data_IF_563629871345
#
_entry.id   IF_563629871345
#
_cell.length_a   1.000
_cell.length_b   1.000
_cell.length_c   1.000
_cell.angle_alpha   90.00
_cell.angle_beta   90.00
_cell.angle_gamma   90.00
#
_symmetry.space_group_name_H-M   'P 1'
#
loop_
_entity.id
_entity.type
_entity.pdbx_description
1 polymer ?
#
# COMPACT_ATOMS: atom_id res chain seq x y z
N UNK A 1 -17.87 -72.61 1.11
CA UNK A 1 -17.01 -72.01 1.23
C UNK A 1 -17.39 -70.47 0.87
N UNK A 2 -17.04 -69.44 1.95
CA UNK A 2 -17.21 -68.23 2.25
C UNK A 2 -15.92 -67.60 1.83
N UNK A 3 -16.06 -66.33 0.87
CA UNK A 3 -14.95 -65.66 0.93
C UNK A 3 -14.95 -64.42 1.77
N UNK A 4 -14.24 -63.79 2.25
CA UNK A 4 -14.73 -62.79 3.00
C UNK A 4 -13.99 -61.72 2.44
N UNK A 5 -14.42 -60.86 1.76
CA UNK A 5 -13.80 -59.18 1.12
C UNK A 5 -13.33 -58.67 2.15
N UNK A 6 -12.09 -58.31 2.55
CA UNK A 6 -11.22 -57.24 3.33
C UNK A 6 -11.82 -56.05 2.56
N UNK A 7 -12.59 -55.15 3.10
CA UNK A 7 -12.91 -53.79 2.31
C UNK A 7 -11.33 -52.94 3.37
N UNK A 8 -10.26 -52.69 2.76
CA UNK A 8 -9.30 -51.43 3.50
C UNK A 8 -9.59 -50.40 3.40
N UNK A 9 -10.53 -49.42 4.42
CA UNK A 9 -10.69 -48.04 4.76
C UNK A 9 -8.94 -47.39 4.70
N UNK A 10 -8.73 -46.82 3.62
CA UNK A 10 -7.67 -45.94 3.33
C UNK A 10 -8.18 -44.39 4.25
N UNK A 11 -7.71 -44.17 5.34
CA UNK A 11 -7.87 -42.79 6.22
C UNK A 11 -7.12 -41.96 5.59
N UNK A 12 -7.65 -40.92 4.40
CA UNK A 12 -6.69 -39.89 4.30
C UNK A 12 -6.87 -38.89 5.27
N UNK A 13 -5.41 -39.29 5.69
CA UNK A 13 -4.93 -37.81 6.65
C UNK A 13 -4.69 -36.62 6.05
N UNK A 14 -5.78 -35.79 5.85
CA UNK A 14 -5.48 -34.48 5.13
C UNK A 14 -4.76 -33.86 6.06
N UNK A 15 -2.98 -33.88 6.32
CA UNK A 15 -2.33 -32.54 6.65
C UNK A 15 -3.12 -31.03 7.00
N UNK A 16 -3.10 -30.70 7.56
CA UNK A 16 -3.38 -29.02 7.83
C UNK A 16 -2.63 -28.32 7.07
N UNK A 17 -3.11 -27.92 6.09
CA UNK A 17 -2.19 -27.04 4.92
C UNK A 17 -1.49 -25.75 5.90
N UNK A 18 -0.28 -25.84 6.30
CA UNK A 18 0.13 -24.48 7.02
C UNK A 18 -0.48 -23.35 6.52
N UNK A 19 -1.02 -22.44 7.33
CA UNK A 19 -1.44 -21.13 7.32
C UNK A 19 -0.32 -20.23 6.70
N UNK A 20 -0.81 -19.71 5.73
CA UNK A 20 0.30 -19.22 4.56
C UNK A 20 0.76 -17.77 6.01
N UNK A 21 1.74 -17.10 5.51
CA UNK A 21 1.80 -16.10 6.58
C UNK A 21 1.41 -14.54 5.62
N UNK A 22 0.60 -13.50 6.37
CA UNK A 22 0.51 -12.31 5.19
C UNK A 22 1.59 -11.77 4.58
N UNK A 23 1.55 -11.51 3.38
CA UNK A 23 2.28 -11.12 2.72
C UNK A 23 2.07 -9.45 1.93
N UNK A 24 3.15 -8.48 2.04
CA UNK A 24 2.98 -7.37 1.48
C UNK A 24 3.81 -6.52 0.40
N UNK A 25 3.80 -6.74 -1.14
CA UNK A 25 4.63 -6.91 -1.82
C UNK A 25 5.00 -5.09 -2.51
N UNK A 26 6.12 -3.77 -2.16
CA UNK A 26 6.27 -2.93 -2.63
C UNK A 26 6.83 -3.42 -3.84
N UNK A 27 6.09 -2.90 -4.81
CA UNK A 27 6.23 -3.32 -6.60
C UNK A 27 6.64 -2.27 -7.25
N UNK A 28 7.84 -1.76 -7.52
CA UNK A 28 8.52 -0.23 -8.42
C UNK A 28 7.67 -0.33 -9.31
N UNK A 29 6.97 1.20 -9.37
CA UNK A 29 6.89 1.54 -10.57
C UNK A 29 6.92 3.29 -11.02
N UNK A 30 8.13 3.50 -10.53
CA UNK A 30 9.25 4.36 -10.48
C UNK A 30 8.55 5.79 -10.13
N UNK A 31 7.74 5.46 -9.26
CA UNK A 31 7.31 6.33 -8.40
C UNK A 31 5.93 6.91 -8.58
N UNK A 32 5.01 5.83 -8.57
CA UNK A 32 3.87 5.58 -8.43
C UNK A 32 2.93 4.60 -7.71
N UNK A 33 1.85 4.48 -7.07
CA UNK A 33 1.81 3.26 -6.21
C UNK A 33 1.21 2.08 -6.99
N UNK A 34 1.79 1.23 -6.85
CA UNK A 34 1.24 -0.51 -6.42
C UNK A 34 2.28 -1.35 -5.45
N UNK A 35 0.57 -1.74 -4.49
CA UNK A 35 1.34 -2.66 -3.53
C UNK A 35 0.18 -3.85 -3.62
N UNK A 36 0.86 -5.01 -3.88
CA UNK A 36 0.21 -6.78 -3.37
C UNK A 36 -0.14 -6.89 -2.29
N UNK A 37 -0.92 -7.05 -1.67
CA UNK A 37 -1.42 -7.63 -0.29
C UNK A 37 -1.73 -9.14 -0.66
N UNK A 38 -0.96 -9.94 0.30
CA UNK A 38 -1.26 -11.67 -0.34
C UNK A 38 -1.76 -11.99 0.94
N UNK A 39 -3.44 -12.11 1.72
CA UNK A 39 -3.74 -12.83 2.92
C UNK A 39 -3.74 -13.89 3.52
N UNK A 40 -3.36 -14.34 4.79
CA UNK A 40 -3.16 -15.83 4.98
C UNK A 40 -4.23 -16.98 4.25
N UNK A 41 -5.02 -16.35 3.64
CA UNK A 41 -6.05 -17.38 3.21
C UNK A 41 -5.73 -17.41 1.88
N UNK A 42 -4.53 -16.92 1.01
CA UNK A 42 -4.55 -16.40 0.17
C UNK A 42 -5.23 -15.62 -0.95
N UNK A 43 -6.18 -14.84 -0.64
CA UNK A 43 -6.89 -14.04 -1.56
C UNK A 43 -6.44 -12.86 -1.75
N UNK A 44 -6.25 -12.10 -2.69
CA UNK A 44 -5.25 -10.56 -2.87
C UNK A 44 -5.95 -9.66 -3.02
N UNK A 45 -4.91 -8.56 -2.84
CA UNK A 45 -5.38 -6.98 -2.84
C UNK A 45 -4.51 -6.51 -3.35
N UNK A 46 -4.52 -6.24 -4.59
CA UNK A 46 -3.66 -4.89 -5.51
C UNK A 46 -4.45 -3.92 -4.95
N UNK A 47 -3.06 -2.39 -4.48
CA UNK A 47 -3.31 -1.43 -4.69
C UNK A 47 -2.75 -0.57 -5.73
N UNK A 48 -3.70 -0.31 -6.79
CA UNK A 48 -2.59 0.90 -7.47
C UNK A 48 -2.29 -0.01 -8.55
N UNK A 49 -1.54 0.43 -9.79
CA UNK A 49 -1.51 -0.02 -10.91
C UNK A 49 0.13 0.52 -11.61
N UNK A 50 0.27 1.30 -11.11
CA UNK A 50 1.41 2.68 -11.86
C UNK A 50 1.16 2.90 -13.11
N UNK A 51 1.90 3.70 -13.45
CA UNK A 51 1.65 4.23 -14.95
C UNK A 51 1.60 3.32 -16.08
N UNK A 52 1.12 3.25 -16.99
CA UNK A 52 1.29 2.46 -18.43
C UNK A 52 2.75 1.97 -18.83
N UNK A 53 3.57 3.16 -18.32
CA UNK A 53 4.59 3.21 -19.33
C UNK A 53 5.45 2.71 -20.19
N UNK A 54 6.45 2.84 -21.01
CA UNK A 54 6.71 2.49 -22.39
C UNK A 54 6.31 0.58 -22.47
N UNK A 55 5.50 -0.10 -23.33
CA UNK A 55 5.06 -1.27 -23.32
C UNK A 55 4.98 -1.73 -22.17
N UNK A 56 4.08 -0.99 -21.40
CA UNK A 56 2.95 -1.68 -20.26
C UNK A 56 4.10 -1.88 -19.18
N UNK A 57 4.95 -1.13 -18.91
CA UNK A 57 6.25 -1.41 -17.92
C UNK A 57 5.82 -1.86 -16.73
N UNK A 58 4.56 -0.95 -16.18
CA UNK A 58 4.64 -1.15 -14.76
C UNK A 58 3.68 -2.17 -15.03
N UNK A 59 2.70 -2.32 -15.42
CA UNK A 59 1.81 -3.14 -15.56
C UNK A 59 2.23 -4.72 -15.54
N UNK A 60 3.68 -4.96 -16.32
CA UNK A 60 4.14 -6.16 -16.91
C UNK A 60 5.00 -6.84 -15.32
N UNK A 61 5.86 -5.62 -14.26
CA UNK A 61 6.18 -5.12 -13.23
C UNK A 61 5.05 -6.17 -12.22
N UNK A 62 3.80 -5.13 -11.96
CA UNK A 62 2.85 -5.98 -11.10
C UNK A 62 2.37 -7.24 -11.65
N UNK A 63 2.42 -7.71 -12.74
CA UNK A 63 2.02 -9.23 -13.21
C UNK A 63 3.07 -10.06 -13.02
N UNK A 64 4.19 -9.65 -13.00
CA UNK A 64 5.43 -10.40 -12.42
C UNK A 64 5.31 -10.89 -11.05
N UNK A 65 5.38 -9.84 -9.79
CA UNK A 65 5.27 -10.32 -8.99
C UNK A 65 3.92 -10.88 -8.08
N UNK A 66 2.55 -10.70 -8.90
CA UNK A 66 1.46 -11.59 -9.07
C UNK A 66 1.57 -13.01 -9.10
N UNK A 67 2.20 -13.38 -10.27
CA UNK A 67 2.73 -14.72 -10.81
C UNK A 67 4.06 -15.37 -9.60
N UNK A 68 5.00 -14.54 -9.17
CA UNK A 68 5.80 -15.24 -7.86
C UNK A 68 5.29 -15.27 -6.74
N UNK A 69 3.89 -14.37 -6.26
CA UNK A 69 3.27 -14.62 -5.28
C UNK A 69 2.51 -15.44 -5.47
N UNK A 70 2.35 -16.74 -6.34
CA UNK A 70 1.33 -17.84 -6.92
C UNK A 70 0.27 -17.54 -7.16
N UNK A 71 -0.49 -16.22 -7.56
CA UNK A 71 -1.67 -15.96 -7.68
C UNK A 71 -1.82 -15.94 -9.20
N UNK A 72 -2.85 -16.36 -9.94
CA UNK A 72 -3.95 -16.86 -11.22
C UNK A 72 -4.35 -15.90 -11.34
N UNK A 73 -5.17 -14.85 -10.55
CA UNK A 73 -5.98 -13.67 -10.48
C UNK A 73 -5.73 -13.05 -9.68
N UNK A 74 -6.53 -11.53 -9.60
CA UNK A 74 -6.63 -10.36 -8.38
C UNK A 74 -8.11 -10.54 -7.77
N UNK A 75 -8.21 -11.15 -6.55
CA UNK A 75 -9.68 -11.05 -6.02
C UNK A 75 -10.08 -9.55 -5.85
N UNK A 76 -8.84 -8.58 -5.59
CA UNK A 76 -10.06 -7.28 -5.30
C UNK A 76 -8.37 -6.41 -5.71
N UNK A 77 -9.38 -4.85 -6.43
CA UNK A 77 -8.09 -4.25 -6.76
C UNK A 77 -9.02 -2.87 -6.47
N UNK A 78 -7.93 -2.37 -5.51
CA UNK A 78 -8.27 -0.83 -4.97
C UNK A 78 -7.64 0.46 -5.60
N UNK A 79 -8.56 1.33 -6.42
CA UNK A 79 -8.12 2.65 -6.65
C UNK A 79 -8.14 3.45 -5.78
N UNK A 80 -6.66 3.82 -5.22
CA UNK A 80 -6.54 4.74 -4.34
C UNK A 80 -6.99 6.36 -4.53
N UNK A 81 -6.82 6.59 -6.19
CA UNK A 81 -7.40 8.33 -7.01
C UNK A 81 -6.65 7.78 -8.29
N UNK A 82 -7.31 8.60 -9.10
CA UNK A 82 -7.24 8.30 -10.70
C UNK A 82 -6.37 9.03 -11.12
N UNK A 83 -4.87 9.54 -10.64
CA UNK A 83 -3.76 10.23 -11.21
C UNK A 83 -2.99 8.96 -11.72
N UNK A 84 -2.35 9.09 -13.08
CA UNK A 84 -1.87 8.00 -14.04
C UNK A 84 -0.79 7.02 -13.48
N UNK A 85 -0.04 7.87 -12.05
CA UNK A 85 0.56 7.00 -11.69
C UNK A 85 0.37 6.05 -10.48
N UNK A 86 -0.57 6.13 -10.68
CA UNK A 86 -2.17 4.78 -9.70
C UNK A 86 -2.80 4.22 -10.32
N UNK A 87 -3.93 4.87 -11.20
CA UNK A 87 -4.64 3.95 -11.97
C UNK A 87 -4.30 3.79 -13.44
N UNK A 88 -3.23 4.43 -13.65
CA UNK A 88 -2.83 4.38 -15.86
C UNK A 88 -2.70 2.74 -16.03
N UNK A 89 -2.01 2.10 -15.31
CA UNK A 89 -1.36 0.72 -15.42
C UNK A 89 -2.79 -0.34 -15.64
N UNK A 90 -4.20 0.42 -15.12
CA UNK A 90 -5.36 -0.77 -14.32
C UNK A 90 -5.84 -1.53 -16.20
N UNK A 91 -6.02 -0.69 -16.98
CA UNK A 91 -6.65 -1.32 -17.97
C UNK A 91 -5.52 -2.65 -18.75
N UNK A 92 -4.07 -2.26 -18.46
CA UNK A 92 -3.46 -3.43 -18.91
C UNK A 92 -3.34 -4.60 -17.88
N UNK A 93 -3.16 -4.18 -16.66
CA UNK A 93 -3.07 -5.20 -15.98
C UNK A 93 -4.64 -6.35 -15.89
N UNK A 94 -6.02 -5.59 -16.08
CA UNK A 94 -6.57 -6.54 -15.72
C UNK A 94 -7.10 -7.05 -17.36
N UNK A 95 -6.22 -6.88 -18.24
CA UNK A 95 -5.95 -7.97 -19.67
C UNK A 95 -4.85 -9.14 -19.43
N UNK A 96 -3.90 -8.55 -18.62
CA UNK A 96 -2.85 -9.75 -18.69
C UNK A 96 -3.15 -10.25 -17.40
N UNK A 97 -4.18 -10.17 -16.05
CA UNK A 97 -4.51 -11.11 -15.38
C UNK A 97 -5.59 -10.95 -14.88
N UNK A 98 -6.90 -11.86 -14.61
CA UNK A 98 -8.08 -11.39 -14.24
C UNK A 98 -8.11 -11.15 -12.93
N UNK A 99 -9.26 -9.74 -12.88
CA UNK A 99 -9.90 -9.02 -11.78
C UNK A 99 -10.93 -9.43 -11.26
N UNK A 100 -11.35 -9.68 -9.73
CA UNK A 100 -12.43 -10.10 -9.39
C UNK A 100 -12.93 -9.00 -9.59
N UNK A 101 -12.74 -7.65 -8.35
CA UNK A 101 -13.71 -6.75 -8.14
C UNK A 101 -12.91 -5.84 -8.19
N UNK A 102 -13.37 -4.36 -8.26
CA UNK A 102 -12.35 -2.62 -8.29
C UNK A 102 -13.42 -2.16 -7.17
N UNK A 103 -12.71 -1.66 -6.17
CA UNK A 103 -12.84 -0.81 -5.18
C UNK A 103 -12.11 0.28 -5.27
N UNK A 104 -13.21 1.74 -5.54
CA UNK A 104 -12.77 3.18 -5.26
C UNK A 104 -13.57 4.17 -5.00
N UNK A 105 -12.72 5.55 -4.81
CA UNK A 105 -13.23 6.60 -3.47
C UNK A 105 -14.57 6.91 -4.79
N UNK A 106 -14.90 7.20 -5.77
CA UNK A 106 -16.30 7.24 -6.58
C UNK A 106 -16.22 7.64 -7.94
N UNK A 107 -17.17 8.90 -8.29
CA UNK A 107 -16.43 9.34 -9.60
C UNK A 107 -15.09 10.19 -9.54
N UNK A 108 -14.27 10.40 -10.77
CA UNK A 108 -13.12 11.36 -10.74
C UNK A 108 -13.40 12.61 -10.90
N UNK A 109 -13.22 13.42 -10.02
CA UNK A 109 -14.10 14.81 -10.22
C UNK A 109 -12.66 15.60 -10.78
N UNK A 110 -11.88 14.70 -12.00
CA UNK A 110 -11.11 15.20 -12.88
C UNK A 110 -11.23 14.86 -14.14
N UNK A 111 -13.32 13.97 -14.11
CA UNK A 111 -13.34 13.51 -15.21
C UNK A 111 -13.48 14.51 -16.39
N UNK A 112 -13.30 15.41 -16.34
CA UNK A 112 -13.09 16.37 -17.39
C UNK A 112 -11.61 16.96 -17.53
N UNK A 113 -11.49 17.35 -18.93
CA UNK A 113 -10.30 18.00 -19.40
C UNK A 113 -8.70 16.60 -19.23
N UNK A 114 -7.88 16.99 -18.36
CA UNK A 114 -6.31 15.78 -18.91
C UNK A 114 -6.64 14.70 -18.00
N UNK A 115 -7.78 14.10 -16.89
CA UNK A 115 -8.52 13.11 -16.30
C UNK A 115 -9.17 12.13 -17.13
N UNK A 116 -9.76 12.52 -17.56
CA UNK A 116 -10.78 11.99 -18.14
C UNK A 116 -10.37 11.04 -19.20
N UNK A 117 -9.00 10.73 -19.98
CA UNK A 117 -9.12 9.50 -20.81
C UNK A 117 -8.94 8.36 -20.02
N UNK A 118 -8.17 8.81 -18.80
CA UNK A 118 -7.53 7.74 -17.52
C UNK A 118 -8.82 7.18 -16.41
N UNK A 119 -9.80 8.55 -16.37
CA UNK A 119 -11.30 7.79 -15.44
C UNK A 119 -11.75 7.10 -16.69
N UNK A 120 -11.94 7.24 -18.05
CA UNK A 120 -12.63 6.38 -19.26
C UNK A 120 -12.24 4.80 -18.87
N UNK A 121 -10.98 4.55 -19.26
CA UNK A 121 -10.58 3.79 -18.81
C UNK A 121 -10.88 2.64 -17.76
N UNK A 122 -10.66 3.33 -16.90
CA UNK A 122 -10.56 2.83 -15.72
C UNK A 122 -12.81 2.38 -15.66
N UNK A 123 -13.49 2.84 -15.56
CA UNK A 123 -14.99 2.56 -15.71
C UNK A 123 -15.00 1.48 -16.55
N UNK A 124 -14.43 1.60 -18.22
CA UNK A 124 -14.57 0.42 -18.71
C UNK A 124 -14.18 -1.04 -18.62
N UNK A 125 -12.86 -0.60 -17.79
CA UNK A 125 -12.72 -2.44 -17.69
C UNK A 125 -13.14 -2.28 -15.92
N UNK A 126 -13.47 -1.91 -15.29
CA UNK A 126 -14.31 -1.85 -13.88
C UNK A 126 -16.01 -1.93 -13.89
N UNK A 127 -16.35 -2.15 -15.30
CA UNK A 127 -17.65 -2.21 -15.60
C UNK A 127 -18.25 -3.58 -14.95
N UNK A 128 -19.39 -3.26 -14.30
CA UNK A 128 -20.58 -4.26 -13.72
C UNK A 128 -19.48 -4.79 -12.29
N UNK A 129 -18.26 -4.77 -11.87
CA UNK A 129 -17.64 -4.99 -10.92
C UNK A 129 -17.06 -4.30 -9.91
N UNK A 130 -17.54 -2.96 -10.08
CA UNK A 130 -16.91 -1.36 -9.15
C UNK A 130 -18.10 -1.21 -7.94
N UNK A 131 -16.99 -0.94 -6.93
CA UNK A 131 -17.56 -0.63 -5.90
C UNK A 131 -17.18 0.30 -4.93
N UNK A 132 -17.86 1.80 -4.88
CA UNK A 132 -17.26 2.78 -4.18
C UNK A 132 -17.14 2.35 -2.81
N UNK A 133 -15.80 2.50 -2.20
CA UNK A 133 -15.28 2.61 -0.53
C UNK A 133 -15.72 4.07 0.11
N UNK A 134 -16.47 3.73 1.08
CA UNK A 134 -16.42 4.47 2.42
C UNK A 134 -15.48 4.75 3.54
N UNK A 135 -15.34 5.35 4.45
CA UNK A 135 -14.80 5.66 5.62
C UNK A 135 -15.76 4.83 6.66
N UNK A 136 -14.73 3.89 7.49
CA UNK A 136 -15.38 2.85 8.31
C UNK A 136 -15.93 1.48 7.48
N UNK A 137 -15.68 1.49 5.71
CA UNK A 137 -16.16 0.02 5.30
C UNK A 137 -15.10 -0.63 5.62
N UNK A 138 -15.01 -2.20 5.68
CA UNK A 138 -14.12 -3.40 5.55
C UNK A 138 -13.91 -3.98 4.54
N UNK A 139 -12.66 -3.94 3.67
CA UNK A 139 -12.94 -4.59 2.33
C UNK A 139 -12.85 -6.53 2.60
N UNK A 140 -13.38 -7.10 2.18
CA UNK A 140 -13.70 -8.36 2.12
C UNK A 140 -12.32 -9.31 1.95
N UNK A 141 -11.04 -9.00 2.87
CA UNK A 141 -10.38 -9.86 3.22
C UNK A 141 -10.44 -10.90 4.23
N UNK A 142 -10.48 -12.15 3.86
CA UNK A 142 -9.70 -13.33 4.84
C UNK A 142 -9.29 -12.98 6.29
N UNK A 143 -9.34 -13.34 7.16
CA UNK A 143 -7.96 -13.77 7.68
C UNK A 143 -7.35 -12.16 8.47
N UNK A 144 -7.97 -11.03 7.89
CA UNK A 144 -7.41 -9.64 8.24
C UNK A 144 -8.01 -9.02 8.24
N UNK A 145 -8.20 -7.74 9.18
CA UNK A 145 -9.15 -6.55 9.37
C UNK A 145 -8.56 -5.19 8.23
N UNK A 146 -9.01 -4.98 7.04
CA UNK A 146 -8.65 -4.03 6.58
C UNK A 146 -10.30 -3.19 6.08
N UNK A 147 -9.09 -2.02 7.29
CA UNK A 147 -10.64 -1.14 7.15
C UNK A 147 -10.22 0.42 6.61
N UNK A 148 -11.46 0.92 5.69
CA UNK A 148 -11.04 2.60 4.82
C UNK A 148 -10.98 3.13 5.93
N UNK A 149 -10.34 4.03 5.54
CA UNK A 149 -10.03 5.11 6.80
C UNK A 149 -10.32 6.86 6.56
N UNK A 150 -10.33 6.84 5.38
CA UNK A 150 -10.41 8.06 4.50
C UNK A 150 -10.96 7.58 2.42
N UNK A 151 -12.14 8.22 1.85
CA UNK A 151 -11.81 8.37 0.76
C UNK A 151 -12.69 9.46 0.16
N UNK A 152 -12.61 10.14 -0.89
CA UNK A 152 -13.38 11.00 -1.27
C UNK A 152 -13.98 12.19 -0.68
N UNK A 153 -12.46 12.56 -0.06
CA UNK A 153 -12.61 14.29 0.88
C UNK A 153 -12.94 13.88 2.45
N UNK A 154 -13.45 12.50 3.18
CA UNK A 154 -14.10 12.15 3.93
C UNK A 154 -13.13 11.34 4.86
N UNK A 155 -12.99 11.48 6.14
CA UNK A 155 -12.12 10.57 7.23
C UNK A 155 -13.30 9.55 7.92
N UNK A 156 -12.85 8.74 8.87
CA UNK A 156 -13.45 8.03 9.53
C UNK A 156 -13.85 9.13 9.93
N UNK A 157 -15.20 8.62 10.98
CA UNK A 157 -15.99 10.08 12.11
C UNK A 157 -15.38 9.62 13.59
N UNK A 158 -15.40 8.26 13.42
CA UNK A 158 -14.65 7.82 15.17
C UNK A 158 -13.01 7.07 15.13
N UNK A 159 -12.40 7.26 16.14
CA UNK A 159 -10.85 6.86 16.29
C UNK A 159 -11.47 5.34 16.30
N UNK A 160 -10.22 4.65 15.53
CA UNK A 160 -10.23 3.01 15.72
C UNK A 160 -9.62 3.10 17.15
N UNK A 161 -9.38 2.08 18.02
CA UNK A 161 -8.82 1.84 19.41
C UNK A 161 -8.87 2.99 20.26
N UNK A 162 -10.40 3.79 20.38
CA UNK A 162 -10.56 4.52 21.57
C UNK A 162 -9.52 6.05 21.04
N UNK A 163 -8.43 6.12 20.27
CA UNK A 163 -7.78 7.48 20.00
C UNK A 163 -7.13 8.12 21.08
N UNK A 164 -6.35 9.04 20.93
CA UNK A 164 -5.65 9.92 21.90
C UNK A 164 -5.82 11.34 21.44
N UNK A 165 -5.25 12.03 22.38
CA UNK A 165 -5.07 13.28 21.98
C UNK A 165 -3.69 13.37 21.50
N UNK A 166 -3.45 14.03 20.94
CA UNK A 166 -2.50 14.22 19.58
C UNK A 166 -1.51 15.41 19.87
N UNK A 167 -0.57 15.51 21.02
CA UNK A 167 0.66 16.62 20.97
C UNK A 167 0.75 17.62 20.16
N UNK A 168 1.08 16.89 18.75
CA UNK A 168 1.59 17.33 17.66
C UNK A 168 1.16 18.34 17.48
N UNK A 169 -0.82 18.44 17.37
CA UNK A 169 -1.59 19.12 16.73
C UNK A 169 -1.17 20.51 17.36
N UNK A 170 -0.84 20.83 18.56
CA UNK A 170 -0.73 22.38 19.03
C UNK A 170 0.48 23.28 18.28
N UNK A 171 1.32 22.09 17.65
CA UNK A 171 2.41 22.94 16.99
C UNK A 171 2.35 22.85 15.40
N UNK A 172 0.89 22.17 14.66
CA UNK A 172 0.92 21.88 13.60
C UNK A 172 0.72 23.08 12.48
N UNK A 173 1.83 23.25 11.56
CA UNK A 173 1.51 24.13 10.71
C UNK A 173 -0.11 23.63 9.67
N UNK A 174 -1.47 24.23 9.34
CA UNK A 174 -2.37 24.50 8.38
C UNK A 174 -1.88 24.66 7.19
N UNK A 175 -2.06 23.79 5.99
CA UNK A 175 -1.90 23.81 4.70
C UNK A 175 -3.34 24.18 4.42
N UNK A 176 -3.30 24.80 3.01
CA UNK A 176 -4.69 25.00 2.62
C UNK A 176 -5.42 23.23 1.78
N UNK A 177 -6.55 23.78 1.91
CA UNK A 177 -7.04 22.39 1.11
C UNK A 177 -6.69 22.05 -0.29
N UNK A 178 -6.42 20.83 -0.48
CA UNK A 178 -6.12 20.78 -2.03
C UNK A 178 -7.39 20.42 -2.61
N UNK A 179 -7.78 20.36 -3.55
CA UNK A 179 -8.56 20.48 -4.55
C UNK A 179 -8.43 19.45 -6.32
N UNK A 180 -7.87 18.54 -5.77
CA UNK A 180 -7.09 17.48 -6.45
C UNK A 180 -7.77 16.15 -6.25
N UNK A 181 -7.55 15.12 -7.14
CA UNK A 181 -7.66 13.48 -7.05
C UNK A 181 -6.94 13.34 -5.81
N UNK A 182 -5.99 13.69 -5.23
CA UNK A 182 -5.21 13.28 -4.22
C UNK A 182 -5.80 13.76 -3.53
N UNK A 183 -6.50 14.44 -3.04
CA UNK A 183 -7.44 14.83 -1.64
C UNK A 183 -8.08 13.60 -1.62
N UNK A 184 -9.64 12.75 -2.48
CA UNK A 184 -10.03 11.76 -2.84
C UNK A 184 -9.44 10.42 -2.59
N UNK A 185 -8.00 10.54 -2.44
CA UNK A 185 -7.77 9.20 -2.12
C UNK A 185 -8.24 8.31 -1.07
N UNK A 186 -8.43 7.34 -1.68
CA UNK A 186 -9.00 5.99 -0.47
C UNK A 186 -7.65 5.20 0.32
N UNK A 187 -7.75 5.39 1.78
CA UNK A 187 -6.62 4.93 2.03
C UNK A 187 -7.33 3.98 3.27
N UNK A 188 -6.25 3.17 3.62
CA UNK A 188 -6.95 1.94 4.66
C UNK A 188 -5.87 1.60 5.92
N UNK A 189 -6.13 1.24 7.30
CA UNK A 189 -5.67 0.56 7.84
C UNK A 189 -5.79 -0.92 7.90
N UNK A 190 -4.64 -1.80 7.87
CA UNK A 190 -4.71 -3.54 7.87
C UNK A 190 -4.11 -3.88 9.11
N UNK A 191 -5.19 -4.34 9.78
CA UNK A 191 -4.54 -5.25 11.01
C UNK A 191 -4.69 -6.68 10.99
N UNK A 192 -3.34 -7.11 11.71
CA UNK A 192 -3.02 -8.75 11.12
C UNK A 192 -2.66 -8.47 12.67
N UNK A 193 -3.50 -9.36 13.73
CA UNK A 193 -2.74 -9.60 15.54
C UNK A 193 -2.12 -8.24 15.92
N UNK A 194 -1.25 -7.93 16.36
CA UNK A 194 -0.65 -6.71 16.73
C UNK A 194 0.14 -5.83 15.17
N UNK A 195 0.00 -6.78 14.36
CA UNK A 195 0.66 -5.64 13.38
C UNK A 195 -0.40 -5.16 12.61
N UNK A 196 0.57 -3.54 12.61
CA UNK A 196 -0.82 -3.11 11.88
C UNK A 196 0.07 -2.16 10.83
N UNK A 197 -0.29 -2.19 9.00
CA UNK A 197 0.10 -1.02 8.49
C UNK A 197 -1.52 -0.14 7.35
N UNK A 198 -0.69 0.88 7.02
CA UNK A 198 -1.29 1.71 6.69
C UNK A 198 -0.74 2.63 5.33
N UNK A 199 -1.57 2.37 4.23
CA UNK A 199 -1.57 3.06 3.02
C UNK A 199 -2.67 3.93 2.59
N UNK A 200 -2.20 4.96 2.72
CA UNK A 200 -3.27 6.40 2.39
C UNK A 200 -3.40 6.90 0.79
N UNK A 201 -2.50 5.90 0.23
CA UNK A 201 -1.93 6.64 -1.30
C UNK A 201 -1.37 8.52 -1.09
N UNK A 202 -1.55 8.76 -2.20
CA UNK A 202 -1.55 10.29 -1.68
C UNK A 202 -2.34 11.53 -1.22
N UNK A 203 -2.74 10.93 -0.31
CA UNK A 203 -3.64 11.91 0.55
C UNK A 203 -2.78 13.32 0.87
N UNK A 204 -4.11 13.83 1.20
CA UNK A 204 -3.28 15.52 1.18
C UNK A 204 -3.01 15.86 2.66
N UNK A 205 -2.17 16.62 2.63
CA UNK A 205 -2.07 17.27 4.44
C UNK A 205 -3.23 17.44 4.94
N UNK A 206 -4.14 18.18 4.51
CA UNK A 206 -5.27 18.65 5.10
C UNK A 206 -6.59 17.85 5.23
N UNK A 207 -6.29 16.12 5.13
CA UNK A 207 -7.05 15.24 5.08
C UNK A 207 -5.84 14.51 6.37
N UNK A 208 -4.51 14.17 6.09
CA UNK A 208 -3.92 13.52 7.39
C UNK A 208 -3.97 14.62 8.76
N UNK A 209 -4.28 15.85 8.38
CA UNK A 209 -4.59 16.44 9.98
C UNK A 209 -5.93 16.30 10.31
N UNK A 210 -6.96 16.02 9.43
CA UNK A 210 -8.39 15.28 10.15
C UNK A 210 -8.00 14.16 10.51
N UNK A 211 -7.31 13.24 10.00
CA UNK A 211 -6.98 11.72 10.47
C UNK A 211 -6.23 11.93 11.77
N UNK A 212 -5.41 12.97 12.23
CA UNK A 212 -4.96 13.08 13.20
C UNK A 212 -5.14 14.07 14.46
N UNK A 213 -6.06 15.14 13.58
CA UNK A 213 -5.72 15.98 15.06
C UNK A 213 -7.71 16.31 15.32
N UNK A 214 -8.03 17.02 16.58
CA UNK A 214 -7.35 16.89 17.73
C UNK A 214 -6.69 15.58 18.21
N UNK A 215 -7.43 14.42 17.42
CA UNK A 215 -7.27 12.87 17.74
C UNK A 215 -6.80 11.97 17.12
N UNK A 216 -5.57 11.31 17.33
CA UNK A 216 -5.26 10.34 16.46
C UNK A 216 -6.46 8.89 15.93
N UNK A 217 -6.52 9.38 15.31
CA UNK A 217 -7.96 8.12 14.82
C UNK A 217 -7.09 7.02 14.57
N UNK A 218 -6.38 7.09 13.81
CA UNK A 218 -5.74 5.36 13.81
C UNK A 218 -4.43 4.80 14.72
N UNK A 219 -4.45 5.78 15.54
CA UNK A 219 -3.05 5.20 16.74
C UNK A 219 -2.22 4.71 16.06
N UNK A 220 -1.25 3.95 17.07
CA UNK A 220 0.00 3.95 16.39
C UNK A 220 0.19 2.66 15.63
N UNK A 221 0.72 2.42 14.35
CA UNK A 221 0.84 1.22 13.20
C UNK A 221 2.43 0.99 13.52
N UNK A 222 2.65 -0.17 12.58
CA UNK A 222 3.79 -1.02 12.64
C UNK A 222 4.33 -0.98 11.61
N UNK A 223 3.99 -0.49 10.31
CA UNK A 223 3.93 0.11 8.94
C UNK A 223 3.85 1.17 8.38
N UNK A 224 4.27 1.92 7.80
CA UNK A 224 3.72 2.95 7.29
C UNK A 224 4.38 3.16 5.69
N UNK A 225 3.33 2.75 4.96
CA UNK A 225 3.79 3.27 3.32
C UNK A 225 3.75 4.94 3.60
N UNK A 226 4.69 5.41 3.20
CA UNK A 226 5.07 6.64 3.01
C UNK A 226 3.75 7.62 2.23
N UNK A 227 3.19 8.46 2.89
CA UNK A 227 2.16 8.91 1.64
C UNK A 227 2.50 9.55 0.53
N UNK A 228 2.35 9.66 -0.71
CA UNK A 228 2.48 10.36 -1.67
C UNK A 228 4.15 10.57 -2.10
N UNK A 229 4.92 8.88 -2.65
CA UNK A 229 5.83 8.72 -2.96
C UNK A 229 7.35 9.11 -1.75
N UNK A 230 6.69 9.58 -0.42
CA UNK A 230 7.23 10.13 1.13
C UNK A 230 7.25 11.36 0.28
N UNK A 231 6.24 12.14 0.64
CA UNK A 231 5.46 13.57 0.83
C UNK A 231 6.20 14.54 -0.95
N UNK A 232 5.41 13.85 -1.95
CA UNK A 232 5.85 14.66 -2.92
C UNK A 232 5.41 15.90 -3.29
N UNK A 233 6.34 17.12 -3.43
CA UNK A 233 6.21 18.22 -3.72
C UNK A 233 5.48 19.04 -1.94
N UNK A 234 5.60 18.32 -1.32
CA UNK A 234 5.37 18.61 0.46
C UNK A 234 3.58 18.74 0.48
N UNK A 235 3.10 18.29 -0.13
CA UNK A 235 1.53 18.32 -0.12
C UNK A 235 0.82 17.28 0.75
N UNK A 236 1.96 16.71 1.40
CA UNK A 236 1.23 15.37 2.57
C UNK A 236 2.23 15.12 3.25
N UNK A 237 2.41 14.43 4.66
CA UNK A 237 3.33 14.35 5.24
C UNK A 237 3.08 15.11 6.67
N UNK A 238 1.94 15.26 6.91
CA UNK A 238 1.69 16.08 8.10
C UNK A 238 2.43 15.95 9.26
N UNK A 239 3.76 16.45 9.93
CA UNK A 239 3.81 15.74 11.25
C UNK A 239 2.93 15.79 11.76
N UNK A 240 2.62 16.24 12.35
CA UNK A 240 1.28 16.31 13.61
C UNK A 240 0.92 14.91 13.09
N UNK A 241 0.45 13.85 11.88
CA UNK A 241 0.19 13.07 11.45
C UNK A 241 0.84 11.95 11.77
N UNK A 242 2.28 12.50 10.87
CA UNK A 242 3.43 11.18 10.70
C UNK A 242 3.91 10.82 12.06
N UNK A 243 4.24 11.77 12.95
CA UNK A 243 5.09 11.60 13.97
C UNK A 243 4.03 10.75 15.35
N UNK A 244 2.61 11.18 15.11
CA UNK A 244 1.50 10.60 15.75
C UNK A 244 1.47 8.98 15.33
N UNK A 245 1.57 7.96 14.10
CA UNK A 245 1.32 7.20 13.77
C UNK A 245 2.60 6.46 14.73
N UNK A 246 3.68 6.84 14.92
CA UNK A 246 5.12 6.41 15.52
C UNK A 246 5.56 4.94 15.07
N UNK A 247 5.01 5.01 13.50
CA UNK A 247 5.76 3.99 12.77
C UNK A 247 7.01 3.26 13.39
N UNK A 248 6.97 1.82 13.10
CA UNK A 248 8.23 0.91 13.67
C UNK A 248 9.14 0.83 12.65
N UNK A 249 8.41 0.49 10.96
CA UNK A 249 9.00 0.72 9.75
C UNK A 249 8.37 1.52 8.93
N UNK A 250 9.25 2.33 8.12
CA UNK A 250 8.62 3.18 6.76
C UNK A 250 8.85 2.37 5.47
N UNK A 251 8.12 1.96 4.75
CA UNK A 251 8.22 2.26 3.58
C UNK A 251 7.72 2.96 2.36
N UNK A 252 9.25 3.31 1.46
CA UNK A 252 8.92 4.31 0.74
C UNK A 252 8.95 4.28 -0.95
N UNK A 253 7.31 4.31 -1.56
CA UNK A 253 7.37 4.22 -2.79
C UNK A 253 8.19 5.26 -3.81
N UNK A 254 8.54 5.20 -3.57
CA UNK A 254 9.31 6.83 -4.50
C UNK A 254 9.84 6.19 -5.86
N UNK A 255 10.27 7.00 -6.39
CA UNK A 255 11.27 6.90 -8.22
C UNK A 255 12.23 7.20 -7.73
N UNK A 256 13.50 7.57 -8.94
CA UNK A 256 14.40 7.93 -8.72
C UNK A 256 14.70 9.54 -8.58
N UNK A 257 13.50 9.97 -9.12
CA UNK A 257 13.60 11.46 -9.43
C UNK A 257 12.32 12.03 -8.54
N UNK A 258 11.34 10.95 -7.95
CA UNK A 258 10.03 11.64 -7.76
C UNK A 258 9.60 10.75 -5.96
N UNK A 259 9.53 12.04 -5.58
CA UNK A 259 9.08 11.52 -3.87
C UNK A 259 10.22 11.46 -3.01
N UNK A 260 10.05 10.97 -1.47
CA UNK A 260 11.36 10.95 -0.67
C UNK A 260 12.02 12.57 -0.40
N UNK A 261 10.85 13.62 0.06
CA UNK A 261 11.75 14.45 -0.20
C UNK A 261 12.56 15.26 1.25
N UNK A 262 13.06 15.79 1.72
CA UNK A 262 13.97 16.65 2.62
C UNK A 262 12.99 16.60 3.79
N UNK A 263 11.56 17.00 3.68
CA UNK A 263 10.69 16.96 4.39
C UNK A 263 10.46 15.79 4.75
N UNK A 264 10.30 14.75 4.42
CA UNK A 264 9.97 13.35 4.92
C UNK A 264 11.40 12.53 5.55
N UNK A 265 12.26 12.58 4.91
CA UNK A 265 13.48 13.08 5.51
C UNK A 265 13.78 13.59 7.08
N UNK A 266 13.51 14.39 7.12
CA UNK A 266 13.40 15.33 8.39
C UNK A 266 12.50 14.95 9.39
N UNK A 267 11.13 14.40 8.81
CA UNK A 267 10.10 14.38 9.58
C UNK A 267 10.34 12.53 10.15
N UNK A 268 11.37 11.65 9.34
CA UNK A 268 11.56 10.15 9.74
C UNK A 268 12.60 10.38 11.09
N UNK A 269 13.48 11.44 10.88
CA UNK A 269 14.76 11.31 12.14
C UNK A 269 14.04 11.67 13.39
N UNK A 270 12.35 12.14 13.40
CA UNK A 270 11.94 12.45 14.82
C UNK A 270 10.98 11.83 14.79
N UNK A 271 10.57 10.73 13.97
CA UNK A 271 9.77 9.42 14.86
C UNK A 271 10.36 8.48 15.68
N UNK A 272 9.40 8.81 17.38
CA UNK A 272 10.13 7.78 18.12
C UNK A 272 9.61 6.45 17.84
N UNK A 273 11.18 5.79 18.19
CA UNK A 273 11.04 4.25 18.09
C UNK A 273 11.00 3.70 16.72
N UNK A 274 11.08 4.74 15.55
CA UNK A 274 11.23 4.11 14.05
C UNK A 274 13.07 3.38 14.09
N UNK A 275 12.69 2.33 13.69
CA UNK A 275 13.99 1.27 13.22
C UNK A 275 14.13 1.63 11.97
N UNK A 276 13.57 1.46 10.92
CA UNK A 276 14.30 1.49 10.08
C UNK A 276 13.24 2.33 8.94
N UNK A 277 13.84 2.80 7.47
CA UNK A 277 12.93 3.17 6.03
C UNK A 277 13.88 2.37 5.43
N UNK A 278 12.76 1.80 4.80
CA UNK A 278 13.55 1.11 2.89
C UNK A 278 12.51 1.72 1.86
N UNK A 279 13.48 1.87 1.02
CA UNK A 279 13.37 2.88 -0.32
C UNK A 279 12.94 1.30 -1.51
N UNK A 280 11.95 2.20 -2.25
CA UNK A 280 11.69 1.41 -3.67
C UNK A 280 12.71 1.75 -4.49
N UNK A 281 12.69 3.24 -4.59
CA UNK A 281 14.34 3.54 -5.43
C UNK A 281 15.36 4.16 -4.73
N UNK A 282 16.86 4.31 -4.97
CA UNK A 282 17.41 5.40 -4.74
C UNK A 282 17.21 6.78 -5.08
N UNK A 283 16.96 7.79 -4.20
CA UNK A 283 16.68 9.01 -4.55
C UNK A 283 17.95 9.43 -5.20
N UNK A 284 17.93 10.18 -6.85
CA UNK A 284 18.79 10.40 -7.50
C UNK A 284 18.82 12.12 -7.76
N UNK A 285 17.67 12.65 -7.87
CA UNK A 285 17.14 14.27 -8.08
C UNK A 285 17.85 14.95 -6.58
N UNK A 286 17.11 15.96 -6.56
CA UNK A 286 17.17 17.28 -5.37
C UNK A 286 17.70 16.45 -4.11
N UNK A 287 17.07 15.35 -3.87
CA UNK A 287 16.78 14.24 -2.48
C UNK A 287 17.80 13.47 -2.61
N UNK A 288 19.18 13.29 -3.18
CA UNK A 288 20.14 12.56 -3.62
C UNK A 288 21.08 12.11 -2.08
N UNK A 289 21.39 13.10 -1.16
CA UNK A 289 22.10 12.87 -0.07
C UNK A 289 21.17 12.55 1.25
N UNK A 290 20.12 12.18 1.03
CA UNK A 290 18.94 11.70 1.84
C UNK A 290 18.65 9.86 1.70
N UNK A 291 19.23 9.12 0.99
CA UNK A 291 19.15 8.13 1.06
C UNK A 291 19.71 6.77 2.35
N UNK A 292 18.61 5.65 2.50
CA UNK A 292 18.88 5.21 3.64
C UNK A 292 20.03 4.08 2.81
N UNK A 293 20.76 2.98 4.07
CA UNK A 293 21.30 2.17 3.73
C UNK A 293 21.15 1.16 2.15
N UNK A 294 22.40 1.15 1.53
CA UNK A 294 22.13 0.45 0.08
C UNK A 294 21.46 -0.79 0.01
N UNK A 295 21.29 -1.83 1.52
CA UNK A 295 20.63 -2.90 1.48
C UNK A 295 19.59 -2.55 1.86
N UNK A 296 19.06 -1.78 2.30
CA UNK A 296 17.34 -1.03 2.40
C UNK A 296 16.58 -0.19 1.02
N UNK A 297 17.51 -0.40 -0.54
CA UNK A 297 17.50 0.30 -1.93
C UNK A 297 17.46 -1.01 -2.26
N UNK A 298 15.63 -0.96 -3.44
CA UNK A 298 15.38 -1.58 -4.21
C UNK A 298 16.08 -1.55 -5.26
N UNK A 299 16.14 -0.16 -5.71
CA UNK A 299 16.21 -0.27 -7.49
C UNK A 299 17.28 0.97 -6.88
N UNK A 300 18.90 0.83 -6.96
CA UNK A 300 19.86 1.95 -6.86
C UNK A 300 20.34 2.27 -8.33
N UNK A 301 19.73 1.57 -9.77
CA UNK A 301 19.99 2.28 -11.34
C UNK A 301 19.09 3.51 -11.54
N UNK A 302 19.08 4.19 -12.61
CA UNK A 302 18.35 4.88 -12.93
C UNK A 302 16.95 3.98 -14.02
N UNK A 303 16.65 4.85 -14.59
CA UNK A 303 15.10 4.96 -14.98
C UNK A 303 15.41 3.35 -16.51
N UNK A 304 16.14 4.20 -16.95
CA UNK A 304 16.60 3.23 -18.06
C UNK A 304 17.52 1.89 -18.04
N UNK A 305 17.80 1.72 -16.81
CA UNK A 305 18.61 0.77 -16.23
C UNK A 305 17.65 -0.24 -15.10
N UNK A 306 16.91 -0.06 -14.68
CA UNK A 306 15.91 -0.19 -13.75
C UNK A 306 15.47 -1.74 -14.00
N UNK A 307 15.52 -2.79 -13.05
CA UNK A 307 14.96 -4.08 -13.06
C UNK A 307 13.63 -4.08 -12.78
N UNK A 308 13.30 -3.34 -11.74
CA UNK A 308 11.79 -3.32 -11.50
C UNK A 308 12.07 -4.58 -9.78
N UNK A 309 12.72 -4.35 -8.96
CA UNK A 309 12.79 -4.93 -7.95
C UNK A 309 11.58 -4.56 -6.70
N UNK A 310 11.08 -5.24 -5.86
CA UNK A 310 10.57 -5.24 -5.16
C UNK A 310 11.08 -5.38 -3.89
N UNK A 311 10.27 -4.17 -2.82
CA UNK A 311 10.56 -4.44 -1.31
C UNK A 311 9.52 -5.75 -0.83
N UNK A 312 9.61 -7.05 0.25
CA UNK A 312 8.01 -7.81 0.66
C UNK A 312 8.37 -7.81 1.98
N UNK A 313 7.27 -7.59 3.00
CA UNK A 313 7.17 -8.02 4.11
C UNK A 313 6.21 -9.40 4.46
N UNK A 314 6.95 -10.34 4.88
CA UNK A 314 6.12 -11.71 5.50
C UNK A 314 5.82 -11.51 6.90
N UNK A 315 4.49 -11.65 6.93
CA UNK A 315 4.39 -11.22 8.86
C UNK A 315 3.07 -12.35 9.12
N UNK A 316 4.06 -12.87 10.14
CA UNK A 316 3.31 -14.14 11.33
C UNK A 316 2.52 -13.82 11.77
N UNK A 317 1.33 -14.57 12.13
CA UNK A 317 -0.13 -14.87 12.97
C UNK A 317 0.38 -14.07 14.57
N UNK A 318 1.66 -14.41 14.93
CA UNK A 318 2.62 -14.01 16.53
C UNK A 318 2.91 -12.27 15.93
N UNK A 319 2.89 -11.59 15.41
CA UNK A 319 3.20 -10.29 15.08
C UNK A 319 4.92 -10.12 14.49
N UNK A 320 5.83 -11.36 14.46
CA UNK A 320 7.01 -11.25 14.00
C UNK A 320 6.59 -10.88 12.54
N UNK A 321 7.51 -10.10 11.95
CA UNK A 321 7.85 -9.41 10.39
C UNK A 321 8.68 -9.71 9.85
N UNK A 322 9.15 -9.53 8.49
CA UNK A 322 10.57 -9.72 7.67
C UNK A 322 10.52 -9.29 6.66
N UNK A 323 11.18 -7.65 6.41
CA UNK A 323 11.15 -7.21 4.71
C UNK A 323 12.46 -7.73 4.40
N UNK A 324 12.48 -8.30 3.18
CA UNK A 324 12.86 -8.47 1.82
C UNK A 324 13.08 -7.74 0.90
N UNK A 325 14.32 -7.53 0.87
CA UNK A 325 14.91 -6.55 -0.36
C UNK A 325 15.22 -8.06 -1.75
N UNK A 326 14.13 -7.08 -2.68
CA UNK A 326 14.06 -8.50 -3.84
C UNK A 326 15.42 -8.19 -5.40
N UNK A 327 16.27 -7.64 -4.52
CA UNK A 327 17.21 -7.04 -5.76
C UNK A 327 18.23 -7.99 -4.78
N UNK A 328 18.71 -7.99 -3.47
CA UNK A 328 19.58 -8.50 -3.19
C UNK A 328 19.80 -9.65 -2.02
N UNK A 329 18.14 -9.93 -1.97
CA UNK A 329 17.94 -10.98 -0.80
C UNK A 329 18.23 -10.65 1.00
N UNK A 330 18.82 -9.41 0.86
CA UNK A 330 18.98 -8.30 2.03
C UNK A 330 18.00 -9.00 3.08
N UNK A 331 17.37 -9.14 4.60
CA UNK A 331 16.52 -9.90 5.38
C UNK A 331 16.70 -8.77 6.50
N UNK A 332 15.70 -8.72 6.96
CA UNK A 332 15.91 -7.75 8.53
C UNK A 332 14.29 -8.51 9.27
N UNK A 333 14.24 -9.13 10.26
CA UNK A 333 13.63 -9.33 11.01
C UNK A 333 13.03 -8.11 12.25
N UNK A 334 11.51 -8.02 12.37
CA UNK A 334 11.38 -7.44 13.06
C UNK A 334 9.98 -7.99 14.02
N UNK A 335 9.88 -7.31 15.36
CA UNK A 335 8.59 -7.90 16.26
C UNK A 335 7.48 -6.65 16.33
N UNK A 336 6.38 -6.85 15.84
CA UNK A 336 5.60 -5.44 16.10
C UNK A 336 4.61 -5.37 17.71
N UNK A 337 5.00 -4.26 17.80
CA UNK A 337 5.07 -3.71 19.10
C UNK A 337 3.47 -3.85 19.62
#
# INVERSE_FOLDING_TARGET
MFRAILVALTLLCSLPLAARDLEIYWIDVEGGGATLIVNPSGQSLLVDTGNPGPNDRDPNRVVAVAKLAGLKKIDYLLTTHYHGDHVGGTPAVARMIPVGQFFDHGDSIEAQGRGAPLWDAYKTVSAGKRTIVKPGMKLPLKDVDATIVVSNAEVIPSAINRGALNPYCMTATPKPADTTENQRSAGFLLTYGKFKFVDLGDLTWDMEMQLACPINKLGTVTLFQATHHGFFNDFSGAPAHVLALKPQVVVVNNGPTKGWQNSAWDTAQKIEGLEDVWQIHQAMGPNRDHNVAADLIANPEPTDQCKGNWIKATIAKNGTFTLTNGRNGFKKSYTAR
#
